data_IF_756731592598
#
_entry.id   IF_756731592598
#
_cell.length_a   1.000
_cell.length_b   1.000
_cell.length_c   1.000
_cell.angle_alpha   90.00
_cell.angle_beta   90.00
_cell.angle_gamma   90.00
#
_symmetry.space_group_name_H-M   'P 1'
#
loop_
_entity.id
_entity.type
_entity.pdbx_description
1 polymer ?
#
# COMPACT_ATOMS: atom_id res chain seq x y z
N UNK A 1 -17.37 10.71 40.53
CA UNK A 1 -18.51 10.36 40.37
C UNK A 1 -18.85 9.12 40.04
N UNK A 2 -19.86 8.23 41.73
CA UNK A 2 -20.09 7.01 41.69
C UNK A 2 -21.30 6.31 40.60
N UNK A 3 -21.57 5.35 39.57
CA UNK A 3 -22.69 4.98 40.11
C UNK A 3 -22.53 3.00 40.20
N UNK A 4 -22.57 2.22 41.33
CA UNK A 4 -22.48 1.06 41.62
C UNK A 4 -23.46 0.51 41.39
N UNK A 5 -23.32 -1.03 41.10
CA UNK A 5 -24.00 -1.96 41.94
C UNK A 5 -25.59 -2.97 40.92
N UNK A 6 -25.54 -3.49 40.39
CA UNK A 6 -26.48 -4.59 40.77
C UNK A 6 -26.45 -6.27 40.59
N UNK A 7 -26.02 -7.31 41.52
CA UNK A 7 -26.18 -8.51 41.30
C UNK A 7 -27.76 -8.53 41.58
N UNK A 8 -27.86 -9.70 40.78
CA UNK A 8 -28.56 -10.57 40.76
C UNK A 8 -28.88 -12.26 40.57
N UNK A 9 -28.65 -12.72 41.73
CA UNK A 9 -28.96 -14.11 41.90
C UNK A 9 -30.25 -14.85 41.73
N UNK A 10 -29.84 -15.72 41.14
CA UNK A 10 -31.45 -16.69 41.05
C UNK A 10 -31.17 -18.33 41.18
N UNK A 11 -31.38 -18.53 42.43
CA UNK A 11 -31.52 -20.15 42.96
C UNK A 11 -32.72 -20.73 42.95
N UNK A 12 -32.53 -21.67 42.32
CA UNK A 12 -34.05 -22.28 42.43
C UNK A 12 -33.51 -24.15 42.91
N UNK A 13 -33.87 -24.21 43.88
CA UNK A 13 -34.23 -26.30 44.26
C UNK A 13 -35.32 -26.37 43.84
N UNK A 14 -35.56 -27.57 43.28
CA UNK A 14 -36.81 -28.63 43.38
C UNK A 14 -35.66 -30.21 43.74
N UNK A 15 -36.76 -30.47 45.01
CA UNK A 15 -37.06 -31.20 45.82
C UNK A 15 -37.23 -32.49 45.13
N UNK A 16 -36.63 -33.84 45.99
CA UNK A 16 -36.65 -34.98 45.92
C UNK A 16 -37.99 -35.29 45.68
N UNK A 17 -38.91 -36.57 45.01
CA UNK A 17 -39.84 -37.23 45.31
C UNK A 17 -39.33 -38.76 45.20
N UNK A 18 -39.06 -39.74 45.87
CA UNK A 18 -39.19 -40.68 45.86
C UNK A 18 -40.66 -41.35 46.51
N UNK A 19 -40.25 -42.57 45.20
CA UNK A 19 -41.75 -43.58 44.80
C UNK A 19 -40.99 -45.03 44.81
N UNK A 20 -41.57 -46.06 45.76
CA UNK A 20 -41.37 -47.20 46.03
C UNK A 20 -42.45 -48.31 45.33
N UNK A 21 -41.94 -48.86 44.04
CA UNK A 21 -42.65 -50.04 43.91
C UNK A 21 -42.02 -50.65 42.73
N UNK A 22 -41.75 -51.66 42.80
CA UNK A 22 -41.46 -52.74 41.84
C UNK A 22 -40.22 -53.76 41.83
N UNK A 23 -39.95 -54.45 42.69
CA UNK A 23 -38.50 -55.06 42.85
C UNK A 23 -39.12 -57.15 42.31
N UNK A 24 -40.00 -56.73 41.69
CA UNK A 24 -40.54 -58.45 40.81
C UNK A 24 -40.41 -58.40 39.49
N UNK A 25 -39.87 -57.72 38.75
CA UNK A 25 -39.84 -57.84 37.08
C UNK A 25 -38.35 -57.90 36.72
N UNK A 26 -37.49 -57.57 37.92
CA UNK A 26 -35.78 -57.99 37.52
C UNK A 26 -35.50 -59.11 37.27
N UNK A 27 -35.86 -60.59 37.26
CA UNK A 27 -35.01 -61.72 37.44
C UNK A 27 -35.91 -62.56 36.36
N UNK A 28 -36.80 -61.91 35.50
CA UNK A 28 -37.34 -62.66 34.18
C UNK A 28 -36.63 -62.07 32.75
N UNK A 29 -36.09 -60.37 33.14
CA UNK A 29 -35.25 -60.02 31.95
C UNK A 29 -33.97 -60.90 32.11
N UNK A 30 -33.54 -61.22 32.78
CA UNK A 30 -31.55 -61.62 32.88
C UNK A 30 -32.07 -62.68 32.14
N UNK A 31 -32.99 -64.11 32.21
CA UNK A 31 -32.54 -65.31 31.48
C UNK A 31 -33.32 -65.16 29.63
N UNK A 32 -34.00 -63.88 29.59
CA UNK A 32 -34.18 -63.97 27.57
C UNK A 32 -32.62 -63.34 27.45
N UNK A 33 -31.83 -62.59 27.95
CA UNK A 33 -30.79 -61.36 28.01
C UNK A 33 -29.61 -62.75 27.35
N UNK A 34 -29.33 -63.96 28.09
CA UNK A 34 -28.32 -64.84 27.91
C UNK A 34 -28.28 -65.68 27.12
N UNK A 35 -29.81 -65.97 26.15
CA UNK A 35 -29.87 -66.40 25.20
C UNK A 35 -29.42 -65.98 23.54
N UNK A 36 -29.81 -64.48 23.91
CA UNK A 36 -29.44 -63.77 22.10
C UNK A 36 -27.34 -63.41 22.41
N UNK A 37 -26.77 -64.51 23.29
CA UNK A 37 -25.34 -63.42 22.93
C UNK A 37 -24.51 -64.97 22.29
N UNK A 38 -25.06 -65.94 22.05
CA UNK A 38 -24.58 -67.28 21.44
C UNK A 38 -24.52 -67.54 19.71
N UNK A 39 -25.28 -66.41 18.72
CA UNK A 39 -24.63 -66.42 17.67
C UNK A 39 -23.65 -65.39 16.98
N UNK A 40 -22.86 -65.90 16.49
CA UNK A 40 -21.66 -65.13 15.27
C UNK A 40 -20.22 -64.65 15.93
N UNK A 41 -19.56 -65.74 16.15
CA UNK A 41 -18.53 -65.40 16.47
C UNK A 41 -17.92 -66.00 14.44
N UNK A 42 -17.99 -64.92 13.69
CA UNK A 42 -17.41 -64.95 12.34
C UNK A 42 -16.33 -64.01 12.51
N UNK A 43 -15.38 -64.48 12.89
CA UNK A 43 -13.77 -64.13 12.40
C UNK A 43 -13.68 -63.82 10.81
N UNK A 44 -14.25 -62.81 10.79
CA UNK A 44 -13.93 -61.44 9.72
C UNK A 44 -12.80 -60.84 9.92
N UNK A 45 -11.45 -61.15 9.39
CA UNK A 45 -10.19 -60.66 9.46
C UNK A 45 -11.23 -59.28 8.03
N UNK A 46 -11.50 -58.43 8.50
CA UNK A 46 -11.17 -57.11 8.03
C UNK A 46 -9.67 -56.90 7.99
N UNK A 47 -9.29 -57.17 6.92
CA UNK A 47 -7.88 -56.53 6.38
C UNK A 47 -8.46 -54.97 6.15
N UNK A 48 -8.03 -53.80 6.93
CA UNK A 48 -8.30 -52.74 6.98
C UNK A 48 -7.04 -52.62 5.74
N UNK A 49 -7.54 -52.48 4.67
CA UNK A 49 -7.05 -51.74 3.39
C UNK A 49 -7.03 -50.15 3.51
N UNK A 50 -6.17 -50.12 4.45
CA UNK A 50 -5.72 -48.43 4.69
C UNK A 50 -6.03 -48.17 3.60
N UNK A 51 -7.28 -46.82 3.03
CA UNK A 51 -7.25 -46.17 1.99
C UNK A 51 -6.23 -45.35 1.66
N UNK A 52 -5.09 -45.81 1.11
CA UNK A 52 -3.99 -44.43 0.76
C UNK A 52 -4.48 -43.68 0.25
N UNK A 53 -5.37 -42.57 1.27
CA UNK A 53 -5.69 -40.95 0.42
C UNK A 53 -4.14 -40.20 0.00
N UNK A 54 -4.22 -40.33 -1.39
CA UNK A 54 -3.29 -39.60 -2.16
C UNK A 54 -4.28 -38.18 -2.39
N UNK A 55 -3.06 -37.02 -2.27
CA UNK A 55 -3.39 -35.96 -2.17
C UNK A 55 -3.32 -35.55 -3.17
N UNK A 56 -4.15 -34.44 -4.36
CA UNK A 56 -4.06 -34.30 -5.67
C UNK A 56 -3.28 -32.71 -5.17
N UNK A 57 -2.01 -32.70 -6.15
CA UNK A 57 -0.77 -31.53 -5.87
C UNK A 57 -0.66 -30.66 -7.45
N UNK A 58 -0.12 -29.52 -7.26
CA UNK A 58 0.49 -28.87 -8.36
C UNK A 58 1.76 -29.36 -8.30
N UNK A 59 3.03 -29.38 -9.31
CA UNK A 59 4.40 -29.41 -8.89
C UNK A 59 5.23 -27.56 -9.44
N UNK A 60 5.93 -27.54 -9.33
CA UNK A 60 7.01 -26.47 -9.85
C UNK A 60 8.38 -26.78 -9.59
N UNK A 61 9.33 -25.89 -10.74
CA UNK A 61 10.79 -26.61 -10.54
C UNK A 61 11.38 -24.96 -9.88
N UNK A 62 12.78 -25.43 -9.23
CA UNK A 62 13.56 -24.38 -8.74
C UNK A 62 14.25 -23.55 -10.07
N UNK A 63 14.22 -22.06 -9.90
CA UNK A 63 14.36 -21.33 -11.29
C UNK A 63 15.81 -20.70 -10.57
N UNK A 64 16.96 -19.98 -11.40
CA UNK A 64 18.11 -19.00 -11.13
C UNK A 64 18.08 -18.25 -11.83
N UNK A 65 17.70 -17.13 -10.78
CA UNK A 65 17.78 -16.00 -11.70
C UNK A 65 18.24 -14.70 -10.50
N UNK A 66 18.36 -13.52 -10.81
CA UNK A 66 18.76 -12.43 -10.43
C UNK A 66 17.41 -11.86 -9.11
N UNK A 67 17.37 -12.04 -7.93
CA UNK A 67 16.16 -11.37 -6.95
C UNK A 67 17.11 -10.22 -6.13
N UNK A 68 15.87 -9.14 -5.97
CA UNK A 68 16.10 -8.04 -5.63
C UNK A 68 15.01 -7.80 -4.63
N UNK A 69 15.37 -7.50 -3.24
CA UNK A 69 14.68 -7.04 -1.79
C UNK A 69 14.31 -5.44 -2.20
N UNK A 70 13.05 -5.27 -2.22
CA UNK A 70 12.30 -4.03 -2.61
C UNK A 70 11.71 -3.89 -1.37
N UNK A 71 12.05 -2.38 -1.06
CA UNK A 71 10.63 -1.86 -0.36
C UNK A 71 10.12 -0.57 -1.04
N UNK A 72 8.69 -0.66 -0.96
CA UNK A 72 7.71 0.24 -1.49
C UNK A 72 7.90 1.13 -0.62
N UNK A 73 7.39 2.49 -0.65
CA UNK A 73 7.35 3.51 0.44
C UNK A 73 6.53 4.52 -0.77
N UNK A 74 5.80 5.24 0.02
CA UNK A 74 4.60 5.99 -0.66
C UNK A 74 5.63 7.84 -0.94
N UNK A 75 5.39 8.32 -1.91
CA UNK A 75 5.92 9.98 -1.88
C UNK A 75 4.92 10.64 -2.29
N UNK A 76 4.82 11.46 -2.14
CA UNK A 76 4.07 12.53 -2.30
C UNK A 76 4.11 13.77 -2.91
N UNK A 77 3.36 13.91 -4.52
CA UNK A 77 4.18 15.16 -5.44
C UNK A 77 3.80 17.20 -4.59
N UNK A 78 4.30 17.26 -5.10
CA UNK A 78 4.42 18.93 -4.54
C UNK A 78 5.54 19.96 -5.60
N UNK A 79 5.16 21.24 -5.26
CA UNK A 79 5.87 22.15 -5.89
C UNK A 79 6.79 23.08 -4.72
N UNK A 80 7.53 22.80 -4.75
CA UNK A 80 8.76 23.50 -4.31
C UNK A 80 8.49 25.07 -3.59
N UNK A 81 8.25 25.62 -4.96
CA UNK A 81 8.22 26.87 -5.08
C UNK A 81 6.71 27.61 -5.15
N UNK A 82 5.97 28.12 -4.43
CA UNK A 82 4.60 28.59 -4.98
C UNK A 82 4.88 30.06 -4.65
N UNK A 83 4.53 30.89 -5.77
CA UNK A 83 4.25 32.39 -6.12
C UNK A 83 3.15 33.21 -5.05
N UNK A 84 2.85 33.56 -4.25
CA UNK A 84 1.84 34.80 -3.88
C UNK A 84 2.22 35.90 -5.13
N UNK A 85 0.77 36.09 -5.39
CA UNK A 85 0.50 37.15 -6.81
C UNK A 85 -0.27 38.12 -5.60
N UNK A 86 0.09 39.73 -4.96
CA UNK A 86 -0.44 40.35 -4.38
C UNK A 86 -0.90 41.26 -5.15
N UNK A 87 -1.53 42.14 -4.56
CA UNK A 87 -2.36 43.97 -4.76
C UNK A 87 -1.28 44.34 -4.55
N UNK A 88 -0.80 45.93 -5.79
CA UNK A 88 -0.28 46.41 -5.27
C UNK A 88 -0.36 47.96 -4.81
N UNK A 89 -1.55 47.99 -4.61
CA UNK A 89 -2.31 49.05 -4.10
C UNK A 89 -3.99 48.61 -4.05
N UNK A 90 -4.16 49.93 -3.19
CA UNK A 90 -5.82 49.82 -2.91
C UNK A 90 -6.61 50.15 -3.99
N UNK A 91 -7.52 49.10 -4.52
CA UNK A 91 -8.66 49.35 -5.63
C UNK A 91 -9.89 48.31 -5.52
N UNK A 92 -10.79 48.46 -6.91
CA UNK A 92 -11.19 47.52 -7.67
C UNK A 92 -10.79 46.73 -8.74
N UNK A 93 -11.09 44.77 -8.35
CA UNK A 93 -10.31 44.22 -9.61
C UNK A 93 -11.31 44.74 -10.87
N UNK A 94 -10.66 45.30 -11.40
CA UNK A 94 -11.69 45.42 -13.01
C UNK A 94 -11.75 44.14 -13.73
N UNK A 95 -10.91 43.74 -13.70
CA UNK A 95 -10.58 42.58 -14.54
C UNK A 95 -9.91 41.13 -14.23
N UNK A 96 -10.21 40.14 -14.61
CA UNK A 96 -9.20 38.88 -13.88
C UNK A 96 -9.12 38.31 -15.46
N UNK A 97 -7.52 37.60 -15.88
CA UNK A 97 -7.49 37.71 -17.22
C UNK A 97 -6.89 35.91 -16.76
N UNK A 98 -6.93 35.48 -16.80
CA UNK A 98 -6.46 33.73 -16.20
C UNK A 98 -7.53 33.02 -15.36
N UNK A 99 -7.64 31.60 -15.29
CA UNK A 99 -8.15 30.54 -14.89
C UNK A 99 -7.19 29.24 -14.06
N UNK A 100 -7.69 29.21 -13.20
CA UNK A 100 -6.90 28.20 -12.40
C UNK A 100 -6.92 27.00 -13.11
N UNK A 101 -5.66 26.56 -13.20
CA UNK A 101 -4.81 25.55 -13.82
C UNK A 101 -4.16 26.10 -15.16
N UNK A 102 -4.57 27.56 -15.54
CA UNK A 102 -3.84 28.01 -16.72
C UNK A 102 -2.75 28.02 -16.49
N UNK A 103 -1.37 27.92 -17.65
CA UNK A 103 -0.23 28.46 -17.67
C UNK A 103 0.22 29.70 -18.03
N UNK A 104 0.94 30.45 -17.00
CA UNK A 104 1.29 31.14 -16.66
C UNK A 104 3.00 31.48 -17.24
N UNK A 105 3.09 32.80 -17.70
CA UNK A 105 4.50 33.14 -18.13
C UNK A 105 5.00 34.65 -17.48
N UNK A 106 5.87 34.70 -16.51
CA UNK A 106 6.29 35.77 -15.71
C UNK A 106 6.15 37.29 -16.97
N UNK A 107 5.56 38.00 -16.17
CA UNK A 107 5.03 38.93 -16.60
C UNK A 107 3.91 39.39 -17.48
N UNK A 108 2.91 37.79 -17.29
CA UNK A 108 1.46 38.03 -18.08
C UNK A 108 0.93 38.68 -17.08
N UNK A 109 0.30 39.66 -17.59
CA UNK A 109 -0.98 40.40 -17.08
C UNK A 109 -1.60 39.52 -16.82
N UNK A 110 -2.13 39.32 -15.26
CA UNK A 110 -3.07 38.61 -14.60
C UNK A 110 -4.25 39.16 -14.25
N UNK A 111 -4.07 40.43 -14.07
CA UNK A 111 -5.20 41.41 -13.27
C UNK A 111 -5.03 42.59 -13.41
N UNK A 112 -6.18 43.83 -13.47
CA UNK A 112 -6.53 44.92 -13.50
C UNK A 112 -6.65 45.70 -12.82
N UNK A 113 -6.10 46.62 -11.76
CA UNK A 113 -6.66 46.97 -11.19
C UNK A 113 -6.67 48.45 -11.14
N UNK A 114 -8.01 49.13 -10.64
CA UNK A 114 -8.12 50.46 -10.82
C UNK A 114 -8.15 50.74 -9.61
N UNK A 115 -7.36 51.81 -8.93
CA UNK A 115 -7.56 52.90 -8.06
C UNK A 115 -8.81 53.73 -7.38
N UNK A 116 -9.18 53.75 -6.68
CA UNK A 116 -10.28 54.72 -6.29
C UNK A 116 -10.13 56.15 -6.46
N UNK A 117 -8.84 56.52 -6.36
CA UNK A 117 -8.41 57.69 -6.85
C UNK A 117 -7.86 58.09 -7.87
N UNK A 118 -7.40 57.21 -8.77
CA UNK A 118 -7.21 57.69 -10.17
C UNK A 118 -8.31 57.17 -10.37
N UNK A 119 -9.39 56.53 -10.57
CA UNK A 119 -10.41 56.63 -11.37
C UNK A 119 -11.20 58.09 -11.21
N UNK A 120 -10.84 58.62 -10.07
CA UNK A 120 -11.81 59.85 -9.85
C UNK A 120 -10.80 61.20 -10.92
N UNK A 121 -9.23 61.06 -10.85
CA UNK A 121 -8.41 61.77 -11.29
C UNK A 121 -8.63 61.43 -12.81
N UNK A 122 -8.83 60.31 -13.29
CA UNK A 122 -8.88 60.11 -14.85
C UNK A 122 -10.30 60.60 -15.90
N UNK A 123 -11.18 61.01 -14.71
CA UNK A 123 -12.27 61.61 -15.29
C UNK A 123 -12.56 62.65 -15.53
N UNK A 124 -11.79 63.51 -14.18
CA UNK A 124 -11.46 64.99 -14.64
C UNK A 124 -10.44 65.23 -15.75
N UNK A 125 -9.45 64.22 -15.69
CA UNK A 125 -8.54 64.79 -16.62
C UNK A 125 -8.67 64.96 -18.19
N UNK A 126 -9.34 63.59 -18.70
CA UNK A 126 -10.26 63.11 -19.92
C UNK A 126 -11.30 63.86 -20.06
N UNK A 127 -11.76 64.64 -18.88
CA UNK A 127 -13.10 65.99 -19.32
C UNK A 127 -12.30 67.24 -19.73
N UNK A 128 -10.97 67.44 -18.98
CA UNK A 128 -10.36 68.57 -19.39
C UNK A 128 -9.39 68.53 -20.81
N UNK A 129 -9.07 67.19 -21.38
CA UNK A 129 -8.39 66.97 -22.43
C UNK A 129 -8.88 65.29 -23.10
N UNK A 130 -9.45 65.76 -24.03
CA UNK A 130 -9.92 64.47 -24.78
C UNK A 130 -9.27 63.64 -25.62
N UNK A 131 -7.76 64.18 -25.91
CA UNK A 131 -6.71 63.81 -26.09
C UNK A 131 -5.76 63.10 -25.28
N UNK A 132 -6.18 62.93 -24.04
CA UNK A 132 -5.37 62.19 -22.96
C UNK A 132 -6.17 61.08 -22.57
N UNK A 133 -6.12 59.94 -22.41
CA UNK A 133 -6.26 58.49 -22.28
C UNK A 133 -5.75 58.21 -21.16
N UNK A 134 -6.40 58.80 -19.99
CA UNK A 134 -5.46 58.40 -18.22
C UNK A 134 -6.92 57.17 -17.82
N UNK A 135 -6.21 56.05 -17.61
CA UNK A 135 -7.18 55.28 -17.06
C UNK A 135 -7.33 54.57 -15.93
N UNK A 136 -6.14 55.17 -15.23
CA UNK A 136 -5.82 54.63 -13.86
C UNK A 136 -5.56 53.31 -13.51
N UNK A 137 -5.57 52.34 -14.40
CA UNK A 137 -5.82 51.15 -14.41
C UNK A 137 -3.98 50.70 -14.34
N UNK A 138 -3.74 49.71 -13.05
CA UNK A 138 -2.48 48.80 -12.49
C UNK A 138 -2.76 47.50 -12.94
N UNK A 139 -1.64 47.11 -13.92
CA UNK A 139 -1.64 46.11 -14.19
C UNK A 139 -0.53 45.05 -13.21
N UNK A 140 -1.03 44.04 -12.91
CA UNK A 140 -0.49 42.84 -11.79
C UNK A 140 -0.16 41.83 -12.78
N UNK A 141 0.97 41.38 -12.71
CA UNK A 141 1.96 40.95 -13.52
C UNK A 141 2.29 39.43 -12.79
N UNK A 142 1.92 38.13 -13.75
CA UNK A 142 2.82 36.74 -12.54
C UNK A 142 4.35 37.33 -12.73
N UNK A 143 5.03 36.54 -11.24
CA UNK A 143 6.52 37.23 -11.14
C UNK A 143 7.27 35.73 -11.44
N UNK A 144 6.72 34.84 -11.86
CA UNK A 144 7.28 33.61 -12.57
C UNK A 144 6.35 33.33 -13.46
N UNK A 145 7.19 32.04 -14.34
CA UNK A 145 6.35 30.96 -14.69
C UNK A 145 5.81 30.08 -14.06
N UNK A 146 4.81 29.59 -14.64
CA UNK A 146 4.22 28.81 -13.77
C UNK A 146 2.82 28.14 -14.08
N UNK A 147 1.68 27.23 -13.58
CA UNK A 147 0.59 27.12 -13.48
C UNK A 147 -0.30 27.73 -12.63
N UNK A 148 -1.07 28.46 -12.49
CA UNK A 148 -2.05 28.96 -11.66
C UNK A 148 -3.14 28.29 -10.58
N UNK A 149 -2.41 28.29 -9.65
CA UNK A 149 -3.06 27.11 -8.75
C UNK A 149 -4.00 26.96 -8.17
N UNK A 150 -4.65 28.57 -7.44
CA UNK A 150 -5.91 29.28 -7.20
C UNK A 150 -5.84 30.50 -6.96
N UNK A 151 -7.00 31.18 -7.53
CA UNK A 151 -7.51 32.99 -7.89
C UNK A 151 -7.87 33.02 -6.06
N UNK A 152 -8.05 33.93 -5.53
CA UNK A 152 -8.50 33.86 -4.55
C UNK A 152 -9.56 35.29 -4.79
N UNK A 153 -9.67 36.06 -5.45
CA UNK A 153 -10.63 37.78 -5.94
C UNK A 153 -11.07 36.82 -7.06
N UNK A 154 -11.90 38.12 -7.49
CA UNK A 154 -12.79 38.28 -8.25
C UNK A 154 -13.15 39.50 -8.97
N UNK A 155 -13.25 39.76 -10.21
CA UNK A 155 -13.43 40.96 -10.93
C UNK A 155 -15.24 41.97 -10.50
N UNK A 156 -14.69 43.14 -10.03
CA UNK A 156 -15.56 43.92 -8.59
C UNK A 156 -14.95 43.74 -7.63
N UNK A 157 -14.54 42.67 -7.09
CA UNK A 157 -14.07 42.72 -6.07
C UNK A 157 -13.24 44.12 -5.14
N UNK A 158 -13.06 44.62 -4.35
CA UNK A 158 -12.08 45.64 -3.14
C UNK A 158 -11.04 44.86 -2.44
N UNK A 159 -9.95 45.41 -2.89
CA UNK A 159 -8.73 44.49 -2.33
C UNK A 159 -7.79 45.50 -2.14
N UNK A 160 -6.95 45.55 -0.60
CA UNK A 160 -6.23 46.44 -0.44
C UNK A 160 -4.41 46.33 -0.68
N UNK A 161 -4.24 47.20 -0.45
CA UNK A 161 -2.16 46.25 -0.80
C UNK A 161 -1.88 45.25 0.26
N UNK A 162 -1.39 44.53 -0.61
CA UNK A 162 -0.71 43.12 0.02
C UNK A 162 -1.67 42.10 -0.40
N UNK A 163 -2.97 42.44 -0.53
CA UNK A 163 -4.09 41.44 0.00
C UNK A 163 -3.62 39.98 -1.38
N UNK A 164 -3.57 39.04 -1.11
CA UNK A 164 -2.80 37.85 -2.02
C UNK A 164 -4.39 37.36 -2.79
N UNK A 165 -4.03 37.81 -4.13
CA UNK A 165 -5.15 37.48 -5.44
C UNK A 165 -4.93 36.15 -5.56
N UNK A 166 -4.11 35.55 -5.94
CA UNK A 166 -3.63 34.64 -6.82
C UNK A 166 -2.28 33.93 -6.04
N UNK A 167 -2.12 32.42 -6.16
CA UNK A 167 -0.73 31.61 -6.28
C UNK A 167 -0.68 30.54 -7.62
N UNK A 168 0.71 31.12 -7.67
CA UNK A 168 1.56 30.17 -8.85
C UNK A 168 2.45 29.18 -8.28
N UNK A 169 2.14 28.19 -8.92
CA UNK A 169 2.70 27.10 -9.10
C UNK A 169 4.07 27.29 -9.77
N UNK A 170 5.40 27.14 -9.67
CA UNK A 170 6.42 27.57 -9.96
C UNK A 170 6.63 26.63 -11.21
N UNK A 171 6.68 26.40 -12.60
CA UNK A 171 7.28 25.21 -13.38
C UNK A 171 8.91 24.83 -13.38
N UNK A 172 9.06 23.65 -13.45
CA UNK A 172 9.89 22.92 -12.68
C UNK A 172 10.43 23.12 -11.49
N UNK A 173 9.97 23.64 -10.11
CA UNK A 173 9.84 23.05 -9.08
C UNK A 173 9.04 21.64 -8.47
N UNK A 174 8.30 20.98 -9.08
CA UNK A 174 7.66 19.89 -8.74
C UNK A 174 8.37 18.78 -8.55
N UNK A 175 8.35 18.18 -7.46
CA UNK A 175 9.31 17.62 -6.76
C UNK A 175 8.07 16.01 -6.22
N UNK A 176 8.76 15.11 -5.64
CA UNK A 176 8.02 14.12 -4.84
C UNK A 176 8.45 14.19 -3.38
N UNK A 177 7.59 14.07 -2.44
CA UNK A 177 8.57 14.26 -0.74
C UNK A 177 8.08 12.89 -0.38
N UNK A 178 9.07 12.32 0.28
CA UNK A 178 8.98 11.34 0.42
C UNK A 178 9.35 10.65 1.85
N UNK A 179 8.80 10.15 3.00
CA UNK A 179 8.72 10.04 4.27
C UNK A 179 9.59 8.72 4.55
N UNK A 180 10.66 9.14 4.37
CA UNK A 180 12.11 7.88 4.64
C UNK A 180 12.25 7.14 5.98
N UNK A 181 11.92 6.07 6.41
CA UNK A 181 12.38 5.14 7.62
C UNK A 181 13.90 5.45 8.13
N UNK A 182 13.85 6.12 9.03
CA UNK A 182 15.62 6.56 8.89
C UNK A 182 16.42 5.09 9.16
N UNK A 183 15.87 3.79 9.58
CA UNK A 183 16.35 2.50 9.08
C UNK A 183 16.86 2.33 7.65
N UNK A 184 16.11 2.94 6.70
CA UNK A 184 16.33 2.76 5.41
C UNK A 184 17.20 3.41 4.72
N UNK A 185 17.66 4.63 5.78
CA UNK A 185 18.68 5.68 4.88
C UNK A 185 20.09 5.42 4.04
N UNK A 186 20.09 4.16 5.06
CA UNK A 186 21.55 3.76 4.55
C UNK A 186 21.47 3.18 3.14
N UNK A 187 20.48 2.86 2.71
CA UNK A 187 20.02 2.19 1.20
C UNK A 187 19.77 3.36 0.26
N UNK A 188 19.57 4.63 0.55
CA UNK A 188 19.33 5.67 -0.16
C UNK A 188 20.45 6.68 -0.08
N UNK A 189 21.10 7.01 -0.86
CA UNK A 189 22.17 7.94 -0.82
C UNK A 189 21.79 9.46 -1.95
N UNK A 190 22.38 10.62 -1.74
CA UNK A 190 21.87 11.71 -2.80
C UNK A 190 22.68 11.46 -4.10
N UNK A 191 22.21 11.91 -4.55
CA UNK A 191 21.84 11.36 -6.31
C UNK A 191 21.36 10.01 -6.50
N UNK A 192 21.08 9.33 -6.31
CA UNK A 192 20.54 7.92 -6.25
C UNK A 192 19.34 8.02 -7.39
N UNK A 193 19.15 7.69 -8.10
CA UNK A 193 18.15 7.06 -9.04
C UNK A 193 17.14 6.42 -8.46
N UNK A 194 16.10 6.44 -8.31
CA UNK A 194 15.05 5.36 -7.92
C UNK A 194 13.58 4.97 -9.21
N UNK A 195 12.93 4.37 -9.05
CA UNK A 195 11.89 4.11 -9.84
C UNK A 195 10.81 4.38 -9.31
N UNK A 196 9.61 5.03 -9.51
CA UNK A 196 8.09 5.45 -9.04
C UNK A 196 7.35 4.73 -10.24
N UNK A 197 6.25 4.63 -9.57
CA UNK A 197 5.20 4.15 -9.90
C UNK A 197 4.17 4.80 -9.56
N UNK A 198 3.33 5.51 -11.02
CA UNK A 198 2.64 6.45 -10.44
C UNK A 198 0.63 6.06 -10.58
N UNK A 199 -0.06 5.93 -9.85
CA UNK A 199 -1.13 5.41 -9.49
C UNK A 199 -2.26 4.91 -10.93
N UNK A 200 -1.54 5.35 -12.15
CA UNK A 200 -1.70 5.08 -13.86
C UNK A 200 -1.13 3.89 -14.09
N UNK A 201 0.14 3.23 -13.55
CA UNK A 201 0.64 2.83 -13.91
C UNK A 201 1.93 2.88 -14.50
N UNK A 202 2.18 4.47 -14.79
CA UNK A 202 3.11 4.84 -15.55
C UNK A 202 4.21 4.73 -14.10
N UNK A 203 5.71 4.07 -14.83
CA UNK A 203 6.78 3.76 -14.40
C UNK A 203 7.21 5.42 -14.78
N UNK A 204 8.03 5.92 -13.99
CA UNK A 204 8.67 7.23 -14.12
C UNK A 204 10.44 6.96 -12.99
N UNK A 205 11.55 7.60 -13.73
CA UNK A 205 12.48 7.78 -13.00
C UNK A 205 12.58 9.06 -12.18
N UNK A 206 12.94 8.89 -10.98
CA UNK A 206 13.32 10.06 -10.04
C UNK A 206 14.73 10.22 -9.04
N UNK A 207 15.69 11.13 -9.71
CA UNK A 207 16.64 11.44 -8.54
C UNK A 207 16.68 11.82 -7.43
N UNK A 208 16.85 11.25 -6.53
CA UNK A 208 16.85 11.97 -4.59
C UNK A 208 18.17 13.31 -4.94
N UNK A 209 17.20 14.10 -4.71
CA UNK A 209 18.06 15.60 -4.23
C UNK A 209 18.50 16.13 -3.56
N UNK A 210 17.71 15.52 -2.19
CA UNK A 210 18.11 16.08 -0.70
C UNK A 210 17.39 15.18 0.33
N UNK A 211 18.17 15.21 1.36
CA UNK A 211 17.12 14.78 2.87
C UNK A 211 17.58 15.90 3.10
N UNK A 212 16.26 15.60 4.48
CA UNK A 212 16.06 17.08 5.39
C UNK A 212 16.58 16.64 6.73
N UNK A 213 17.54 17.40 7.41
CA UNK A 213 18.19 16.85 8.65
C UNK A 213 17.81 17.06 9.66
N UNK A 214 16.49 16.55 9.60
CA UNK A 214 15.19 16.36 10.71
C UNK A 214 14.74 14.81 10.36
N UNK A 215 14.70 14.61 11.58
CA UNK A 215 13.87 13.44 11.73
C UNK A 215 12.62 13.42 12.70
N UNK A 216 11.52 13.24 12.28
CA UNK A 216 10.24 13.21 12.80
C UNK A 216 10.01 12.26 13.93
N UNK A 217 10.17 12.99 15.23
CA UNK A 217 10.35 12.33 16.73
C UNK A 217 9.03 11.16 17.02
N UNK A 218 8.05 10.89 16.19
CA UNK A 218 6.95 10.16 16.32
C UNK A 218 7.44 9.02 15.27
N UNK A 219 7.16 9.21 14.12
CA UNK A 219 6.98 8.53 12.97
C UNK A 219 8.55 7.99 12.67
N UNK A 220 9.19 8.42 13.24
CA UNK A 220 10.98 8.25 12.76
C UNK A 220 11.15 8.20 11.63
N UNK A 221 10.60 8.99 10.74
CA UNK A 221 10.64 9.09 9.47
C UNK A 221 11.52 10.61 8.97
N UNK A 222 12.70 10.41 7.84
CA UNK A 222 13.28 12.15 7.20
C UNK A 222 12.54 12.26 5.80
N UNK A 223 12.26 13.03 6.18
CA UNK A 223 11.88 13.77 4.34
C UNK A 223 13.03 13.69 3.22
N UNK A 224 12.52 13.20 2.44
CA UNK A 224 13.59 13.00 1.04
C UNK A 224 13.01 13.65 -0.09
N UNK A 225 13.57 14.11 -0.46
CA UNK A 225 13.15 15.38 -1.90
C UNK A 225 13.66 14.84 -3.36
N UNK A 226 12.49 13.67 -3.96
CA UNK A 226 12.84 13.39 -5.57
C UNK A 226 12.84 14.37 -6.46
N UNK A 227 13.51 14.41 -7.10
CA UNK A 227 13.71 15.44 -8.49
C UNK A 227 12.98 14.39 -9.63
N UNK A 228 12.12 14.68 -10.38
CA UNK A 228 11.52 13.97 -11.82
C UNK A 228 12.15 14.96 -12.88
N UNK A 229 12.32 14.31 -14.12
CA UNK A 229 12.71 15.54 -15.15
C UNK A 229 11.56 15.71 -16.09
N UNK A 230 11.05 16.26 -15.97
CA UNK A 230 9.27 16.63 -17.16
C UNK A 230 8.53 16.99 -16.16
N UNK A 231 8.54 16.84 -14.92
CA UNK A 231 7.54 16.79 -13.91
C UNK A 231 6.12 17.42 -14.17
N UNK A 232 6.28 18.58 -14.97
CA UNK A 232 5.20 19.33 -15.69
C UNK A 232 3.63 19.05 -16.24
N UNK A 233 3.15 17.91 -16.18
CA UNK A 233 2.20 16.61 -15.88
C UNK A 233 1.44 16.68 -14.92
N UNK A 234 2.58 16.18 -14.14
CA UNK A 234 1.88 15.91 -12.53
C UNK A 234 0.88 16.30 -12.14
N UNK A 235 0.12 16.55 -11.48
CA UNK A 235 -0.46 17.39 -10.78
C UNK A 235 0.15 17.09 -9.45
N UNK A 236 -0.18 18.05 -8.81
CA UNK A 236 0.34 18.21 -6.85
C UNK A 236 -0.80 17.35 -6.50
N UNK A 237 -0.12 16.74 -5.15
CA UNK A 237 -0.61 15.68 -3.99
C UNK A 237 -0.88 14.30 -4.62
N UNK A 238 -0.74 14.37 -6.04
CA UNK A 238 -0.25 12.97 -6.35
C UNK A 238 0.44 12.23 -5.84
N UNK A 239 -0.13 10.83 -5.29
CA UNK A 239 0.70 9.57 -4.68
C UNK A 239 1.43 8.83 -5.61
N UNK A 240 2.68 8.38 -5.48
CA UNK A 240 4.13 7.53 -6.31
C UNK A 240 4.36 6.61 -5.40
N UNK A 241 4.48 5.19 -5.92
CA UNK A 241 5.01 4.27 -4.85
C UNK A 241 6.71 4.54 -5.64
N UNK A 242 7.86 4.59 -4.60
CA UNK A 242 8.80 4.95 -5.00
C UNK A 242 9.51 3.17 -4.50
N UNK A 243 10.17 2.40 -5.19
CA UNK A 243 10.96 1.35 -5.19
C UNK A 243 12.33 1.26 -3.92
N UNK A 244 12.59 0.96 -3.25
CA UNK A 244 14.11 1.27 -2.76
C UNK A 244 14.72 -0.11 -2.53
N UNK A 245 15.60 -0.45 -3.29
CA UNK A 245 16.37 -1.92 -3.29
C UNK A 245 17.17 -1.57 -2.26
N UNK A 246 16.75 -2.67 -1.10
CA UNK A 246 17.80 -3.18 -0.11
C UNK A 246 18.77 -4.27 -0.34
N UNK A 247 18.48 -5.25 -1.16
CA UNK A 247 19.24 -6.18 -1.29
C UNK A 247 19.30 -6.71 -2.56
N UNK A 248 20.50 -6.67 -3.46
CA UNK A 248 20.12 -7.60 -4.68
C UNK A 248 21.37 -9.20 -4.60
N UNK A 249 20.68 -9.72 -5.08
CA UNK A 249 20.88 -11.20 -5.45
C UNK A 249 21.06 -11.54 -6.79
N UNK A 250 22.34 -12.13 -7.02
CA UNK A 250 22.53 -12.56 -8.39
C UNK A 250 22.82 -13.82 -8.44
N UNK A 251 22.21 -14.99 -9.33
CA UNK A 251 22.24 -16.40 -10.03
C UNK A 251 22.01 -16.86 -8.53
N UNK A 252 20.90 -16.11 -7.78
CA UNK A 252 20.41 -17.40 -6.49
C UNK A 252 18.90 -18.24 -7.28
N UNK A 253 19.29 -19.20 -6.70
CA UNK A 253 18.19 -19.99 -6.40
C UNK A 253 16.83 -20.05 -5.91
N UNK A 254 15.36 -19.59 -6.46
CA UNK A 254 14.29 -19.96 -6.06
C UNK A 254 13.10 -20.11 -6.32
N UNK A 255 12.01 -20.33 -5.58
CA UNK A 255 11.30 -21.04 -5.40
C UNK A 255 9.82 -19.97 -5.52
N UNK A 256 8.52 -20.45 -6.12
CA UNK A 256 6.91 -19.88 -5.95
C UNK A 256 7.21 -19.73 -4.39
N UNK A 257 6.16 -18.49 -3.56
CA UNK A 257 6.19 -18.40 -2.32
C UNK A 257 5.05 -19.70 -1.90
N UNK A 258 4.55 -20.18 -2.78
CA UNK A 258 3.38 -21.00 -2.29
C UNK A 258 3.87 -22.53 -2.54
N UNK A 259 5.04 -22.80 -2.75
CA UNK A 259 5.82 -24.15 -2.69
C UNK A 259 6.76 -23.98 -1.35
N UNK A 260 6.92 -22.97 -0.41
CA UNK A 260 7.69 -22.94 0.64
C UNK A 260 6.63 -22.68 1.64
N UNK A 261 6.61 -23.30 2.54
CA UNK A 261 5.86 -23.75 3.91
C UNK A 261 6.45 -22.95 5.65
N UNK A 262 5.60 -23.00 5.96
CA UNK A 262 6.24 -22.31 6.98
C UNK A 262 5.25 -22.91 8.64
N UNK A 263 5.86 -22.87 9.39
CA UNK A 263 5.28 -23.18 10.82
C UNK A 263 4.66 -22.08 11.32
N UNK A 264 3.62 -22.13 12.66
CA UNK A 264 2.87 -21.15 12.77
C UNK A 264 3.58 -20.32 13.05
N UNK A 265 5.24 -20.31 14.22
CA UNK A 265 5.97 -19.31 14.37
C UNK A 265 6.48 -18.56 13.56
N UNK A 266 6.64 -18.82 11.90
CA UNK A 266 7.49 -18.47 10.86
C UNK A 266 8.73 -18.59 10.98
N UNK A 267 9.64 -19.60 12.50
CA UNK A 267 10.66 -19.69 12.51
C UNK A 267 11.16 -20.77 11.44
N UNK A 268 10.59 -21.65 11.09
CA UNK A 268 10.93 -22.72 10.42
C UNK A 268 10.09 -22.92 9.12
N UNK A 269 11.37 -23.04 8.18
CA UNK A 269 10.71 -23.33 6.87
C UNK A 269 10.85 -24.72 6.11
N UNK A 270 10.25 -25.55 5.57
CA UNK A 270 10.19 -26.38 4.42
C UNK A 270 9.76 -26.26 3.53
N UNK A 271 9.61 -27.85 2.49
CA UNK A 271 9.49 -27.37 0.84
C UNK A 271 8.75 -29.28 0.50
N UNK A 272 8.23 -29.29 -0.01
CA UNK A 272 7.90 -30.91 0.21
C UNK A 272 8.52 -30.73 -1.57
N UNK A 273 9.46 -32.10 -1.47
CA UNK A 273 10.08 -32.41 -2.75
C UNK A 273 9.80 -33.88 -2.99
N UNK A 274 9.77 -33.95 -4.85
CA UNK A 274 9.44 -35.26 -4.98
C UNK A 274 10.26 -36.23 -4.96
N UNK A 275 10.65 -37.35 -4.19
CA UNK A 275 11.26 -38.28 -4.32
C UNK A 275 11.30 -39.69 -5.65
N UNK A 276 9.99 -39.87 -6.05
CA UNK A 276 9.61 -40.50 -6.99
C UNK A 276 7.95 -40.16 -7.61
N UNK A 277 7.46 -40.42 -8.76
CA UNK A 277 5.92 -39.86 -9.14
C UNK A 277 5.22 -40.06 -8.53
N UNK A 278 5.27 -40.49 -7.19
CA UNK A 278 4.11 -41.09 -6.60
C UNK A 278 3.77 -40.70 -5.19
N UNK A 279 5.41 -39.83 -4.81
CA UNK A 279 6.31 -39.64 -3.01
C UNK A 279 6.53 -38.24 -3.27
N UNK A 280 6.54 -37.67 -2.22
CA UNK A 280 6.77 -36.70 -1.60
C UNK A 280 7.20 -36.26 -0.64
N UNK A 281 8.74 -36.02 0.00
CA UNK A 281 9.51 -35.38 1.13
C UNK A 281 9.61 -34.16 1.79
N UNK A 282 9.26 -33.99 3.17
CA UNK A 282 9.39 -32.91 3.86
C UNK A 282 11.12 -32.96 3.95
N UNK A 283 11.10 -31.46 3.48
CA UNK A 283 13.18 -31.28 3.35
C UNK A 283 12.98 -29.47 4.15
N UNK A 284 13.45 -28.98 5.12
CA UNK A 284 13.91 -28.29 5.79
C UNK A 284 14.66 -27.27 4.64
N UNK A 285 14.28 -26.18 4.86
CA UNK A 285 15.27 -25.38 4.22
C UNK A 285 15.07 -23.83 4.88
N UNK A 286 16.74 -23.32 4.42
CA UNK A 286 16.70 -22.11 5.17
C UNK A 286 16.23 -20.74 3.73
N UNK A 287 15.44 -20.03 4.18
CA UNK A 287 14.91 -18.98 3.10
C UNK A 287 15.82 -17.71 3.38
N UNK A 288 16.06 -17.09 2.21
CA UNK A 288 16.71 -16.01 2.13
C UNK A 288 15.70 -14.98 2.14
N UNK A 289 15.93 -14.32 0.36
CA UNK A 289 15.26 -12.87 0.35
C UNK A 289 13.97 -13.14 0.01
N UNK A 290 12.96 -12.55 -0.15
CA UNK A 290 11.48 -12.84 -0.71
C UNK A 290 11.39 -11.32 -1.52
N UNK A 291 10.99 -12.03 -3.05
CA UNK A 291 10.82 -10.76 -4.26
C UNK A 291 9.60 -11.17 -5.45
N UNK A 292 9.05 -10.59 -5.94
CA UNK A 292 8.16 -10.70 -6.73
C UNK A 292 7.23 -12.13 -7.34
N UNK A 293 7.03 -12.45 -5.72
CA UNK A 293 6.17 -13.89 -5.62
C UNK A 293 7.29 -14.89 -5.10
N UNK A 294 8.41 -14.89 -5.02
CA UNK A 294 9.12 -15.55 -4.97
C UNK A 294 10.10 -15.94 -3.77
N UNK A 295 10.48 -17.03 -3.38
CA UNK A 295 11.33 -16.89 -1.96
C UNK A 295 13.11 -17.84 -2.33
N UNK A 296 14.19 -17.02 -2.31
CA UNK A 296 15.46 -17.45 -1.84
C UNK A 296 15.66 -18.49 -1.43
N UNK A 297 16.11 -19.72 -1.75
CA UNK A 297 16.44 -20.50 -1.06
C UNK A 297 17.96 -21.09 -0.86
N UNK A 298 18.71 -20.75 0.09
CA UNK A 298 20.01 -20.48 0.87
C UNK A 298 20.31 -21.93 1.25
N UNK A 299 19.88 -23.09 1.76
CA UNK A 299 19.93 -24.27 1.49
C UNK A 299 18.44 -24.78 1.83
N UNK A 300 18.72 -26.49 1.94
CA UNK A 300 19.68 -26.93 0.94
C UNK A 300 20.05 -26.42 -0.74
N UNK A 301 21.08 -27.05 -1.08
CA UNK A 301 21.16 -26.87 -2.87
C UNK A 301 20.01 -27.15 -3.62
N UNK A 302 19.32 -26.88 -4.10
CA UNK A 302 18.60 -27.56 -5.34
C UNK A 302 18.98 -27.42 -6.59
N UNK A 303 18.66 -28.40 -7.25
CA UNK A 303 18.94 -28.55 -8.59
C UNK A 303 17.65 -27.98 -9.18
N UNK A 304 17.28 -27.38 -10.55
CA UNK A 304 16.79 -26.93 -11.28
C UNK A 304 16.03 -27.87 -11.97
N UNK A 305 15.96 -29.26 -11.60
CA UNK A 305 15.59 -30.46 -12.05
C UNK A 305 14.96 -31.09 -10.67
N UNK A 306 14.96 -30.67 -9.85
CA UNK A 306 13.93 -30.85 -8.13
C UNK A 306 12.74 -30.41 -9.11
N UNK A 307 11.84 -31.47 -8.58
CA UNK A 307 10.48 -31.50 -8.69
C UNK A 307 9.82 -31.29 -7.33
N UNK A 308 8.85 -29.90 -7.06
CA UNK A 308 8.15 -29.18 -5.50
C UNK A 308 6.96 -29.23 -5.81
N UNK A 309 6.86 -29.23 -5.00
CA UNK A 309 5.12 -29.30 -4.50
C UNK A 309 4.81 -27.64 -4.39
N UNK A 310 4.11 -27.33 -5.24
CA UNK A 310 3.26 -25.85 -5.21
C UNK A 310 2.25 -25.47 -4.29
N UNK A 311 1.11 -26.20 -5.14
CA UNK A 311 -0.17 -26.28 -4.26
C UNK A 311 -0.31 -27.72 -3.58
N UNK A 312 -1.39 -27.84 -2.58
CA UNK A 312 -1.94 -29.45 -2.03
C UNK A 312 -0.77 -29.31 -1.25
N UNK A 313 -0.07 -29.12 -0.61
CA UNK A 313 1.46 -29.57 0.04
C UNK A 313 1.21 -29.13 1.57
N UNK A 314 -0.05 -28.47 1.85
CA UNK A 314 -0.16 -27.98 3.57
C UNK A 314 -0.50 -29.04 3.75
N UNK A 315 -0.22 -29.62 5.18
CA UNK A 315 -0.83 -30.28 6.06
C UNK A 315 -0.86 -31.87 5.90
N UNK A 316 0.65 -32.03 4.52
CA UNK A 316 0.94 -33.18 4.55
C UNK A 316 2.09 -33.67 5.33
N UNK A 317 2.23 -35.04 5.49
CA UNK A 317 2.87 -35.75 6.81
C UNK A 317 4.44 -35.95 6.09
N UNK A 318 5.91 -35.93 6.91
CA UNK A 318 7.29 -36.08 6.14
C UNK A 318 7.39 -36.67 5.03
N UNK A 319 6.21 -37.90 4.95
CA UNK A 319 6.58 -38.49 3.52
C UNK A 319 5.26 -39.11 3.07
N UNK A 320 4.90 -37.78 2.05
CA UNK A 320 3.09 -38.21 1.64
C UNK A 320 3.22 -38.69 0.11
N UNK A 321 2.21 -39.67 -0.08
CA UNK A 321 1.55 -40.20 -1.40
C UNK A 321 0.64 -39.35 -2.07
N UNK A 322 1.10 -38.47 -2.92
CA UNK A 322 1.15 -37.73 -4.05
C UNK A 322 0.35 -37.80 -5.30
N UNK A 323 -0.58 -37.18 -5.64
CA UNK A 323 -0.97 -37.61 -7.47
C UNK A 323 -0.80 -35.85 -8.27
N UNK A 324 0.14 -35.98 -8.88
CA UNK A 324 0.59 -34.63 -9.88
C UNK A 324 -0.74 -34.17 -10.73
N UNK A 325 -1.77 -33.57 -10.51
CA UNK A 325 -2.55 -33.02 -11.73
C UNK A 325 -1.74 -32.28 -12.20
N UNK A 326 -1.57 -32.94 -13.72
CA UNK A 326 -1.48 -32.29 -14.96
C UNK A 326 -2.57 -30.85 -15.26
N UNK A 327 -1.57 -29.42 -14.68
CA UNK A 327 -3.05 -28.69 -15.27
C UNK A 327 -3.04 -28.93 -16.35
N UNK A 328 -4.09 -28.52 -17.48
CA UNK A 328 -4.48 -28.53 -18.70
C UNK A 328 -4.50 -27.30 -18.79
N UNK A 329 -2.96 -26.43 -19.79
CA UNK A 329 -2.94 -25.33 -20.64
C UNK A 329 -4.06 -24.72 -21.07
#
# INVERSE_FOLDING_TARGET
>A
MNYKLLFSTFSRHCEERSNPFSIFNFQFSIICLCILVSSCHRTASETEEEQETTTPVTVTHSTIGDMQEIVELNAISTFLQKNQVSATTNGYLKSVTVLPGQRVAKGQVLFVLQGKEAANLGSTINALDTTIHFSGEIKITANSDGYMNVINRQAGDYVMEGDVLAEINQSGSLVFLMQLPFELSSYLSKNKTVEMVLPDGKKITGTVSMSVPTVDPVSQTQSVVIRVPNGGAIPENLIAKVKIIKNVRKNTVSLPKLAVLADETLENFWIMKMIDEEQAVKVPVTKGIESGGRIEILSPALSVDDVILETGNYGLPDTAKVVVNKDED
#
